data_IF_329236940836
#
_entry.id   IF_329236940836
#
_cell.length_a   1.000
_cell.length_b   1.000
_cell.length_c   1.000
_cell.angle_alpha   90.00
_cell.angle_beta   90.00
_cell.angle_gamma   90.00
#
_symmetry.space_group_name_H-M   'P 1'
#
loop_
_entity.id
_entity.type
_entity.pdbx_description
1 polymer ?
#
# COMPACT_ATOMS: atom_id res chain seq x y z
N UNK A 1 5.93 13.51 17.09
CA UNK A 1 4.47 12.69 16.77
C UNK A 1 4.30 12.64 15.57
N UNK A 2 4.73 12.77 14.54
CA UNK A 2 4.60 12.18 13.26
C UNK A 2 4.37 10.86 12.51
N UNK A 3 5.38 10.49 13.13
CA UNK A 3 6.17 8.84 13.15
C UNK A 3 5.01 8.15 13.07
N UNK A 4 3.97 8.23 13.72
CA UNK A 4 2.56 7.06 14.26
C UNK A 4 1.65 7.16 12.60
N UNK A 5 0.97 8.10 12.79
CA UNK A 5 0.43 7.88 11.37
C UNK A 5 0.81 7.79 10.43
N UNK A 6 2.38 8.00 9.80
CA UNK A 6 2.69 7.63 8.67
C UNK A 6 2.43 5.63 8.81
N UNK A 7 3.16 5.05 10.18
CA UNK A 7 3.11 3.73 10.01
C UNK A 7 1.72 3.12 9.95
N UNK A 8 0.69 3.58 10.54
CA UNK A 8 -0.98 3.28 10.59
C UNK A 8 -1.23 2.87 8.67
N UNK A 9 -0.69 4.02 8.25
CA UNK A 9 -1.46 3.82 6.47
C UNK A 9 -0.64 3.09 5.82
N UNK A 10 0.92 2.29 5.83
CA UNK A 10 1.47 1.63 5.74
C UNK A 10 0.96 0.46 6.10
N UNK A 11 0.91 0.00 7.81
CA UNK A 11 0.02 -0.94 8.02
C UNK A 11 -1.27 -1.31 6.97
N UNK A 12 -1.91 -0.34 7.42
CA UNK A 12 -3.24 -0.65 6.65
C UNK A 12 -3.19 -0.68 5.17
N UNK A 13 -2.43 -0.20 4.05
CA UNK A 13 -2.26 -0.57 3.01
C UNK A 13 -1.62 -1.90 2.71
N UNK A 14 -0.77 -2.68 3.55
CA UNK A 14 -0.28 -3.92 3.32
C UNK A 14 -1.45 -5.25 3.68
N UNK A 15 -2.41 -4.69 4.84
CA UNK A 15 -3.65 -5.36 4.99
C UNK A 15 -4.46 -5.48 4.06
N UNK A 16 -4.55 -4.58 3.10
CA UNK A 16 -5.83 -4.16 2.20
C UNK A 16 -5.07 -4.67 0.83
N UNK A 17 -3.74 -4.64 0.97
CA UNK A 17 -2.86 -5.29 -0.11
C UNK A 17 -3.44 -6.87 -0.39
N UNK A 18 -3.22 -7.45 1.06
CA UNK A 18 -3.18 -8.92 1.22
C UNK A 18 -4.57 -9.58 1.04
N UNK A 19 -5.52 -8.26 1.38
CA UNK A 19 -7.01 -9.20 0.92
C UNK A 19 -7.61 -8.96 -0.49
N UNK A 20 -7.07 -8.02 -1.03
CA UNK A 20 -7.86 -7.69 -2.14
C UNK A 20 -6.55 -8.10 -3.37
N UNK A 21 -5.37 -8.14 -2.99
CA UNK A 21 -4.29 -8.97 -4.06
C UNK A 21 -4.49 -8.01 -5.32
N UNK A 22 -4.35 -6.52 -5.30
CA UNK A 22 -4.44 -5.41 -6.50
C UNK A 22 -3.72 -6.42 -7.89
N UNK A 23 -4.20 -6.48 -8.92
CA UNK A 23 -3.64 -6.47 -9.96
C UNK A 23 -2.78 -5.24 -10.28
N UNK A 24 -3.22 -3.94 -10.18
CA UNK A 24 -2.24 -2.98 -10.11
C UNK A 24 -2.51 -2.09 -8.99
N UNK A 25 -0.79 -1.75 -8.36
CA UNK A 25 -0.60 -1.39 -7.67
C UNK A 25 -0.57 -0.07 -7.33
N UNK A 26 -0.50 0.45 -8.62
CA UNK A 26 -0.43 2.08 -8.79
C UNK A 26 -2.04 2.41 -8.55
N UNK A 27 -2.55 1.95 -9.17
CA UNK A 27 -4.12 2.05 -9.30
C UNK A 27 -5.01 2.00 -8.27
N UNK A 28 -4.37 1.28 -7.46
CA UNK A 28 -5.08 0.63 -6.26
C UNK A 28 -4.62 1.20 -5.19
N UNK A 29 -3.47 2.55 -4.82
CA UNK A 29 -2.94 2.98 -4.10
C UNK A 29 -3.08 4.40 -4.29
N UNK A 30 -3.83 5.02 -5.88
CA UNK A 30 -4.32 6.14 -6.06
C UNK A 30 -5.70 6.07 -5.52
N UNK A 31 -6.35 5.14 -5.56
CA UNK A 31 -7.53 5.05 -5.11
C UNK A 31 -7.50 5.59 -3.73
N UNK A 32 -6.63 4.83 -2.83
CA UNK A 32 -6.47 4.50 -1.06
C UNK A 32 -6.10 5.96 -1.08
N UNK A 33 -5.11 6.45 -1.26
CA UNK A 33 -4.36 8.02 -1.39
C UNK A 33 -5.74 9.14 -1.55
N UNK A 34 -6.70 8.88 -2.86
CA UNK A 34 -8.24 9.66 -2.97
C UNK A 34 -9.37 9.48 -1.78
N UNK A 35 -9.35 8.43 -1.32
CA UNK A 35 -10.30 7.65 -0.54
C UNK A 35 -9.83 8.41 1.03
N UNK A 36 -8.77 8.23 1.27
CA UNK A 36 -8.44 8.75 2.78
C UNK A 36 -7.43 9.98 3.01
N UNK A 37 -7.69 11.21 1.67
CA UNK A 37 -6.95 12.51 1.40
C UNK A 37 -5.59 12.43 2.15
N UNK A 38 -5.18 11.44 1.63
CA UNK A 38 -3.93 11.15 2.37
C UNK A 38 -2.51 12.25 1.23
N UNK A 39 -2.22 13.65 2.37
CA UNK A 39 -1.56 14.66 1.59
C UNK A 39 -0.42 14.49 1.57
N UNK A 40 0.92 14.76 0.81
CA UNK A 40 2.14 15.09 0.97
C UNK A 40 3.02 13.95 -0.21
N UNK A 41 2.31 13.01 -1.34
CA UNK A 41 3.46 12.97 -2.03
C UNK A 41 4.10 11.07 -1.72
N UNK A 42 3.47 10.40 -1.07
CA UNK A 42 3.74 9.51 -0.83
C UNK A 42 3.29 8.17 -1.73
N UNK A 43 2.45 8.54 -2.98
CA UNK A 43 2.12 7.89 -4.15
C UNK A 43 3.25 6.49 -4.37
N UNK A 44 4.31 7.24 -4.43
CA UNK A 44 5.48 6.44 -5.26
C UNK A 44 5.77 5.26 -4.21
N UNK A 45 5.89 5.91 -2.73
CA UNK A 45 6.48 5.00 -1.77
C UNK A 45 5.19 3.87 -1.04
N UNK A 46 4.09 4.39 -1.28
CA UNK A 46 3.49 3.48 -1.33
C UNK A 46 2.84 2.29 -2.20
N UNK A 47 2.89 3.00 -3.62
CA UNK A 47 3.24 1.61 -4.49
C UNK A 47 4.31 0.44 -4.65
N UNK A 48 5.23 1.15 -4.09
CA UNK A 48 6.69 -0.40 -3.97
C UNK A 48 6.58 -0.48 -3.26
N UNK A 49 5.77 -0.01 -1.54
CA UNK A 49 5.24 -0.68 -0.57
C UNK A 49 3.67 -2.14 -1.13
N UNK A 50 3.12 -1.88 -2.28
CA UNK A 50 2.37 -3.03 -2.47
C UNK A 50 3.07 -3.94 -3.11
N UNK A 51 3.55 -3.01 -4.40
CA UNK A 51 4.64 -4.35 -5.33
C UNK A 51 5.59 -5.09 -4.77
N UNK A 52 6.05 -4.75 -3.42
CA UNK A 52 6.87 -5.74 -2.56
C UNK A 52 6.28 -6.59 -1.77
N UNK A 53 4.68 -6.38 -1.30
CA UNK A 53 3.94 -7.48 -0.41
C UNK A 53 3.07 -8.17 -1.80
N UNK A 54 2.52 -7.76 -2.81
CA UNK A 54 2.34 -8.84 -4.15
C UNK A 54 3.49 -9.72 -4.14
N UNK A 55 4.78 -9.13 -4.93
CA UNK A 55 5.96 -10.17 -4.50
C UNK A 55 6.31 -11.18 -3.64
N UNK A 56 6.14 -10.90 -2.42
CA UNK A 56 6.28 -11.74 -1.62
C UNK A 56 5.31 -12.97 -1.55
N UNK A 57 3.97 -12.49 -1.78
CA UNK A 57 3.11 -13.63 -1.46
C UNK A 57 2.99 -14.57 -2.72
N UNK A 58 3.22 -13.82 -3.77
CA UNK A 58 3.72 -14.69 -5.11
C UNK A 58 5.06 -15.63 -4.55
N UNK A 59 6.09 -15.27 -4.26
CA UNK A 59 7.29 -16.24 -3.57
C UNK A 59 6.58 -17.45 -2.82
N UNK A 60 5.98 -16.91 -1.70
CA UNK A 60 5.39 -17.63 -0.43
C UNK A 60 4.38 -19.13 -0.84
N UNK A 61 4.12 -18.97 -2.31
CA UNK A 61 3.18 -19.69 -3.07
C UNK A 61 3.80 -21.06 -3.50
N UNK A 62 5.63 -20.96 -3.58
CA UNK A 62 6.15 -21.95 -4.23
C UNK A 62 6.45 -23.12 -3.11
#
# INVERSE_FOLDING_TARGET
MAKHSQNEVKESLKELTRIFQPKDPRKFVKDYIRKYRITGGYEDELTTLVEHEMGRMKSSVS
#
